data_IF_951732680341
#
_entry.id   IF_951732680341
#
_cell.length_a   1.000
_cell.length_b   1.000
_cell.length_c   1.000
_cell.angle_alpha   90.00
_cell.angle_beta   90.00
_cell.angle_gamma   90.00
#
_symmetry.space_group_name_H-M   'P 1'
#
loop_
_entity.id
_entity.type
_entity.pdbx_description
1 polymer ?
#
# COMPACT_ATOMS: atom_id res chain seq x y z
N UNK A 1 24.36 6.00 -6.98
CA UNK A 1 22.56 5.94 -6.46
C UNK A 1 22.86 5.92 -5.36
N UNK A 2 21.93 6.55 -4.66
CA UNK A 2 21.25 6.37 -3.29
C UNK A 2 19.81 6.06 -3.50
N UNK A 3 19.30 4.81 -2.68
CA UNK A 3 17.61 4.54 -3.14
C UNK A 3 17.43 4.94 -1.76
N UNK A 4 16.49 5.86 -1.38
CA UNK A 4 15.61 6.48 -0.22
C UNK A 4 14.85 5.49 0.46
N UNK A 5 14.21 4.51 -0.80
CA UNK A 5 12.80 4.22 -0.80
C UNK A 5 12.31 3.32 -1.79
N UNK A 6 11.57 2.23 -1.45
CA UNK A 6 10.95 1.11 -2.37
C UNK A 6 9.26 1.27 -2.10
N UNK A 7 8.57 1.76 -3.31
CA UNK A 7 7.19 1.72 -2.60
C UNK A 7 6.60 0.48 -3.90
N UNK A 8 6.09 -0.25 -3.54
CA UNK A 8 6.02 -1.55 -4.05
C UNK A 8 3.81 -0.82 -4.50
N UNK A 9 3.69 -1.15 -5.33
CA UNK A 9 1.84 -0.64 -5.31
C UNK A 9 1.42 -2.37 -5.99
N UNK A 10 0.78 -2.72 -5.78
CA UNK A 10 -0.23 -4.14 -6.16
C UNK A 10 -1.62 -4.19 -4.89
N UNK A 11 -2.51 -4.64 -5.67
CA UNK A 11 -3.80 -5.03 -5.72
C UNK A 11 -4.85 -3.84 -5.13
N UNK A 12 -4.52 -2.44 -5.41
CA UNK A 12 -4.65 -1.30 -4.73
C UNK A 12 -6.28 -1.31 -6.15
N UNK A 13 -7.19 -0.61 -5.21
CA UNK A 13 -8.93 -0.51 -5.80
C UNK A 13 -9.11 -1.68 -5.80
N UNK A 14 -8.95 -2.54 -4.94
CA UNK A 14 -9.92 -3.91 -4.42
C UNK A 14 -9.91 -4.01 -2.41
N UNK A 15 -10.93 -4.06 -2.49
CA UNK A 15 -11.28 -4.40 -1.01
C UNK A 15 -11.61 -5.35 -0.39
N UNK A 16 -12.45 -5.80 0.88
CA UNK A 16 -13.17 -6.67 1.57
C UNK A 16 -14.52 -6.22 1.28
N UNK A 17 -15.50 -7.80 0.75
CA UNK A 17 -16.64 -7.52 0.84
C UNK A 17 -17.37 -5.81 1.46
N UNK A 18 -17.26 -6.50 2.71
CA UNK A 18 -17.77 -5.51 3.86
C UNK A 18 -17.18 -3.92 4.19
N UNK A 19 -15.63 -3.74 3.45
CA UNK A 19 -15.37 -2.46 3.20
C UNK A 19 -16.28 -1.70 1.72
N UNK A 20 -16.41 -2.21 1.05
CA UNK A 20 -17.22 -2.17 -0.37
C UNK A 20 -18.53 -1.71 0.29
N UNK A 21 -19.72 -2.85 1.37
CA UNK A 21 -21.03 -2.38 1.18
C UNK A 21 -20.90 -1.27 2.44
N UNK A 22 -19.74 -0.37 2.99
CA UNK A 22 -19.82 0.59 4.05
C UNK A 22 -18.81 1.13 3.28
N UNK A 23 -19.00 1.48 2.39
CA UNK A 23 -18.08 2.45 1.56
C UNK A 23 -17.37 3.06 1.84
N UNK A 24 -15.69 2.47 2.98
CA UNK A 24 -14.92 2.50 3.19
C UNK A 24 -14.04 2.32 1.71
N UNK A 25 -12.99 3.44 2.07
CA UNK A 25 -11.43 3.52 0.89
C UNK A 25 -10.78 2.93 2.00
N UNK A 26 -10.24 1.73 1.73
CA UNK A 26 -9.11 1.57 2.84
C UNK A 26 -7.66 1.32 2.06
N UNK A 27 -6.66 1.32 2.86
CA UNK A 27 -5.20 1.33 2.50
C UNK A 27 -4.63 0.50 3.34
N UNK A 28 -3.86 -0.25 3.08
CA UNK A 28 -2.82 -1.04 3.80
C UNK A 28 -1.25 -1.00 3.40
N UNK A 29 -0.43 -0.59 4.27
CA UNK A 29 1.35 -0.74 3.79
C UNK A 29 1.72 -2.18 4.73
N UNK A 30 1.99 -2.42 4.03
CA UNK A 30 2.96 -4.06 4.33
C UNK A 30 4.26 -3.34 4.30
N UNK A 31 5.51 -4.51 5.51
CA UNK A 31 6.47 -3.93 5.79
C UNK A 31 6.67 -5.31 6.34
N UNK A 32 8.41 -5.19 6.28
CA UNK A 32 8.76 -6.47 7.15
C UNK A 32 9.98 -6.00 7.59
N UNK A 33 10.48 -4.72 7.91
CA UNK A 33 12.02 -4.53 8.36
C UNK A 33 11.87 -2.92 8.76
N UNK A 34 12.34 -2.27 9.60
CA UNK A 34 12.45 -1.13 10.93
C UNK A 34 12.11 0.13 9.89
N UNK A 35 12.82 -0.08 9.04
CA UNK A 35 13.04 1.18 7.99
C UNK A 35 11.79 0.98 6.91
N UNK A 36 11.02 -0.16 6.28
CA UNK A 36 9.76 -0.31 5.99
C UNK A 36 8.94 0.16 7.06
N UNK A 37 8.62 -0.09 8.49
CA UNK A 37 7.84 0.50 9.42
C UNK A 37 7.84 1.79 9.14
N UNK A 38 9.22 2.66 9.23
CA UNK A 38 9.04 3.90 9.41
C UNK A 38 8.40 5.04 7.96
N UNK A 39 8.75 4.13 7.04
CA UNK A 39 7.63 4.33 5.42
C UNK A 39 6.07 4.04 5.76
N UNK A 40 5.93 3.22 6.44
CA UNK A 40 4.44 2.78 6.69
C UNK A 40 3.55 3.84 7.50
N UNK A 41 4.44 4.21 8.53
CA UNK A 41 4.01 5.10 9.50
C UNK A 41 3.94 6.90 9.01
N UNK A 42 4.97 7.14 7.85
CA UNK A 42 5.25 8.28 7.32
C UNK A 42 3.94 8.53 5.86
N UNK A 43 3.63 7.36 5.62
CA UNK A 43 2.13 7.04 4.44
C UNK A 43 0.88 7.31 4.97
N UNK A 44 0.46 6.93 6.49
CA UNK A 44 -0.26 7.49 7.19
C UNK A 44 -0.39 8.88 7.45
N UNK A 45 0.59 9.41 7.97
CA UNK A 45 0.74 11.01 8.05
C UNK A 45 0.41 11.64 6.91
N UNK A 46 1.09 11.31 5.57
CA UNK A 46 0.55 12.09 4.48
C UNK A 46 -0.77 11.39 4.03
N UNK A 47 -1.45 11.05 4.52
CA UNK A 47 -2.80 10.60 3.95
C UNK A 47 -3.11 11.70 4.87
N UNK A 48 -3.01 12.12 6.20
CA UNK A 48 -4.12 12.81 7.01
C UNK A 48 -3.69 14.28 7.15
N UNK A 49 -2.13 14.66 6.41
CA UNK A 49 -1.68 16.17 5.85
C UNK A 49 -2.33 16.52 4.88
N UNK A 50 -3.17 15.40 3.89
CA UNK A 50 -3.30 16.02 2.58
C UNK A 50 -4.74 15.51 2.33
N UNK A 51 -5.44 15.21 3.76
CA UNK A 51 -6.63 14.77 3.43
C UNK A 51 -7.83 14.04 2.61
N UNK A 52 -6.72 13.10 2.12
CA UNK A 52 -7.35 12.08 0.92
C UNK A 52 -8.09 10.58 1.40
N UNK A 53 -8.75 10.66 2.76
CA UNK A 53 -9.90 10.05 3.09
C UNK A 53 -9.58 8.64 3.29
N UNK A 54 -8.44 8.47 2.98
CA UNK A 54 -8.10 6.75 3.28
C UNK A 54 -8.33 6.47 5.02
N UNK A 55 -9.12 5.25 5.04
CA UNK A 55 -8.64 4.57 6.51
C UNK A 55 -7.37 3.55 6.05
N UNK A 56 -6.70 4.17 6.62
CA UNK A 56 -5.11 3.53 6.41
C UNK A 56 -4.65 2.54 7.61
N UNK A 57 -4.07 1.33 7.50
CA UNK A 57 -3.54 0.49 7.91
C UNK A 57 -2.02 0.09 7.85
N UNK A 58 -1.26 -0.99 9.00
CA UNK A 58 -0.38 -1.27 8.77
C UNK A 58 -0.09 -2.82 9.16
N UNK A 59 0.82 -3.71 8.10
CA UNK A 59 0.74 -4.90 7.99
C UNK A 59 2.32 -5.40 8.33
N UNK A 60 2.40 -5.87 9.22
CA UNK A 60 3.90 -6.40 9.26
C UNK A 60 4.33 -7.98 9.07
N UNK A 61 4.44 -7.89 8.19
CA UNK A 61 5.27 -9.40 7.65
C UNK A 61 6.29 -10.13 8.24
N UNK A 62 6.47 -11.30 8.50
CA UNK A 62 7.24 -12.14 9.35
C UNK A 62 8.69 -12.05 8.45
N UNK A 63 8.28 -12.21 7.24
CA UNK A 63 9.17 -12.50 5.99
C UNK A 63 9.25 -11.95 5.08
N UNK A 64 10.27 -11.24 3.93
CA UNK A 64 10.27 -10.40 2.82
C UNK A 64 9.77 -11.84 1.86
N UNK A 65 9.09 -11.73 1.42
CA UNK A 65 8.49 -12.47 0.51
C UNK A 65 7.29 -12.13 -0.77
N UNK A 66 7.01 -11.05 -0.93
CA UNK A 66 6.73 -10.21 -1.94
C UNK A 66 7.73 -9.58 -3.03
N UNK A 67 7.13 -8.71 -3.82
CA UNK A 67 7.90 -7.55 -4.72
C UNK A 67 8.98 -7.05 -3.65
N UNK A 68 8.38 -5.99 -3.00
CA UNK A 68 9.12 -5.27 -1.95
C UNK A 68 10.26 -6.06 -0.92
N UNK A 69 9.86 -7.49 -0.79
CA UNK A 69 11.04 -8.60 0.10
C UNK A 69 11.82 -8.60 -1.43
N UNK A 70 11.77 -8.57 -2.27
CA UNK A 70 12.39 -8.82 -3.33
C UNK A 70 13.77 -7.55 -3.65
N UNK A 71 13.58 -6.21 -3.18
CA UNK A 71 14.41 -5.22 -2.89
C UNK A 71 15.11 -5.50 -1.57
N UNK A 72 14.45 -5.88 -0.04
CA UNK A 72 15.04 -6.26 0.90
C UNK A 72 16.04 -7.25 0.39
N UNK A 73 16.12 -8.08 0.02
CA UNK A 73 17.20 -9.37 -0.33
C UNK A 73 17.92 -8.79 -0.94
N UNK A 74 17.82 -8.02 -1.60
CA UNK A 74 19.13 -7.29 -2.23
C UNK A 74 19.53 -6.37 -1.46
N UNK A 75 19.14 -6.20 -0.04
CA UNK A 75 20.17 -4.87 0.95
C UNK A 75 19.44 -3.48 0.28
N UNK A 76 18.22 -3.35 0.19
CA UNK A 76 17.27 -2.39 0.22
C UNK A 76 16.49 -2.69 1.20
N UNK A 77 16.58 -1.90 2.55
CA UNK A 77 15.20 -2.53 3.85
C UNK A 77 14.74 -1.31 3.61
N UNK A 78 14.13 0.01 3.50
CA UNK A 78 13.58 0.68 3.17
C UNK A 78 12.77 0.13 2.11
N UNK A 79 12.11 -0.37 2.21
CA UNK A 79 10.53 -0.87 1.23
C UNK A 79 9.49 -1.39 1.66
N UNK A 80 8.22 -1.10 1.15
CA UNK A 80 7.03 -1.31 1.50
C UNK A 80 6.43 -1.55 0.57
N UNK A 81 5.13 -1.97 0.55
CA UNK A 81 3.85 -2.66 -0.50
C UNK A 81 2.84 -1.85 0.26
N UNK A 82 2.20 -1.05 -0.76
CA UNK A 82 0.82 -0.74 -0.91
C UNK A 82 -0.28 -1.23 -1.46
N UNK A 83 -1.20 -1.52 -0.19
CA UNK A 83 -2.12 -2.74 -1.01
C UNK A 83 -3.41 -2.59 -0.88
N UNK A 84 -5.01 -2.47 -1.89
CA UNK A 84 -6.35 -1.33 -1.37
C UNK A 84 -6.84 -2.30 -0.17
N UNK A 85 -6.54 -3.82 0.81
CA UNK A 85 -6.88 -3.20 2.02
C UNK A 85 -5.94 -4.21 2.80
N UNK A 86 -6.35 -4.71 3.83
CA UNK A 86 -5.69 -5.16 5.11
C UNK A 86 -5.57 -6.70 4.11
N UNK A 87 -3.97 -7.48 4.35
CA UNK A 87 -3.84 -8.20 3.30
C UNK A 87 -4.69 -9.02 3.15
N UNK A 88 -4.70 -9.25 1.30
CA UNK A 88 -5.60 -10.02 0.79
C UNK A 88 -7.18 -10.23 1.24
N UNK A 89 -7.77 -9.09 1.72
CA UNK A 89 -8.87 -9.30 1.81
C UNK A 89 -10.00 -8.96 0.59
N UNK A 90 -9.21 -8.80 -0.35
CA UNK A 90 -10.40 -8.47 -1.16
C UNK A 90 -10.73 -10.31 -1.90
N UNK A 91 -12.27 -10.76 -2.20
CA UNK A 91 -12.56 -11.43 -2.30
C UNK A 91 -12.03 -12.54 -3.58
N UNK A 92 -11.84 -11.55 -4.54
CA UNK A 92 -11.11 -11.97 -6.24
C UNK A 92 -10.14 -12.52 -6.46
N UNK A 93 -9.15 -11.99 -5.22
CA UNK A 93 -7.62 -11.95 -4.81
C UNK A 93 -7.14 -13.38 -5.42
N UNK A 94 -6.21 -13.64 -6.69
CA UNK A 94 -6.35 -14.75 -7.37
C UNK A 94 -7.44 -15.27 -7.34
N UNK A 95 -8.27 -15.17 -7.73
CA UNK A 95 -9.44 -15.40 -8.46
C UNK A 95 -9.53 -15.40 -9.98
N UNK A 96 -10.21 -16.44 -10.43
CA UNK A 96 -11.00 -16.36 -12.01
C UNK A 96 -11.72 -15.18 -12.21
N UNK A 97 -12.74 -14.68 -10.88
CA UNK A 97 -13.33 -13.92 -10.48
C UNK A 97 -12.77 -12.38 -10.63
N UNK A 98 -11.32 -11.97 -10.32
CA UNK A 98 -10.82 -11.10 -10.55
C UNK A 98 -10.36 -9.84 -11.54
N UNK A 99 -11.46 -9.57 -11.93
CA UNK A 99 -12.02 -8.92 -13.52
C UNK A 99 -11.61 -6.98 -13.21
N UNK A 100 -11.24 -6.59 -14.30
CA UNK A 100 -10.71 -5.00 -14.54
C UNK A 100 -12.17 -4.02 -13.65
N UNK A 101 -13.56 -4.43 -14.03
CA UNK A 101 -14.66 -4.08 -13.84
C UNK A 101 -14.94 -4.07 -12.57
N UNK A 102 -14.33 -5.01 -11.75
CA UNK A 102 -14.49 -4.86 -10.30
C UNK A 102 -13.32 -4.19 -9.55
N UNK A 103 -12.44 -3.56 -10.29
CA UNK A 103 -11.66 -2.70 -9.50
C UNK A 103 -12.29 -1.05 -9.64
N UNK A 104 -12.38 -0.68 -8.32
CA UNK A 104 -13.02 0.88 -7.86
C UNK A 104 -12.01 1.80 -7.83
N UNK A 105 -12.60 3.01 -8.97
CA UNK A 105 -11.60 3.94 -9.94
C UNK A 105 -11.18 4.67 -8.99
N UNK A 106 -12.07 5.42 -7.94
CA UNK A 106 -11.96 6.21 -6.95
C UNK A 106 -11.38 6.30 -5.90
N UNK A 107 -11.52 4.94 -5.52
CA UNK A 107 -10.47 3.60 -4.79
C UNK A 107 -8.90 3.44 -4.82
N UNK A 108 -8.76 3.55 -6.12
CA UNK A 108 -7.46 3.55 -6.80
C UNK A 108 -6.81 4.83 -7.08
N UNK A 109 -7.58 5.62 -7.76
CA UNK A 109 -6.95 6.81 -7.53
C UNK A 109 -6.55 7.52 -6.40
N UNK A 110 -7.22 7.36 -5.09
CA UNK A 110 -6.74 7.64 -3.80
C UNK A 110 -5.67 7.27 -3.31
N UNK A 111 -5.95 5.64 -3.67
CA UNK A 111 -4.34 4.73 -3.00
C UNK A 111 -3.07 4.88 -3.81
N UNK A 112 -3.41 5.98 -5.32
CA UNK A 112 -2.02 5.87 -6.13
C UNK A 112 -1.86 7.93 -5.67
N UNK A 113 -2.80 8.61 -5.22
CA UNK A 113 -2.46 10.09 -4.75
C UNK A 113 -1.27 9.52 -3.68
N UNK A 114 -1.77 8.79 -2.61
CA UNK A 114 -0.87 8.71 -1.14
C UNK A 114 0.66 8.19 -1.59
N UNK A 115 0.51 7.03 -2.43
CA UNK A 115 1.90 6.95 -3.22
C UNK A 115 2.58 7.50 -3.85
N UNK A 116 2.00 8.52 -4.45
CA UNK A 116 2.46 9.81 -5.14
C UNK A 116 3.02 10.71 -3.64
N UNK A 117 2.35 11.15 -2.67
CA UNK A 117 2.55 11.30 -2.02
C UNK A 117 3.93 11.32 -1.04
N UNK A 118 4.04 9.82 -0.97
CA UNK A 118 5.38 9.49 -0.36
C UNK A 118 6.32 9.84 -1.11
N UNK A 119 6.21 9.38 -2.29
CA UNK A 119 7.46 9.28 -3.49
C UNK A 119 7.92 10.61 -3.05
N UNK A 120 7.16 11.56 -3.26
CA UNK A 120 6.95 13.09 -3.79
C UNK A 120 8.17 13.83 -2.46
N UNK A 121 7.52 12.96 -1.14
CA UNK A 121 8.13 13.67 0.37
C UNK A 121 9.79 12.73 0.79
N UNK A 122 9.92 11.67 0.16
CA UNK A 122 10.81 10.79 -0.13
C UNK A 122 12.23 11.92 -0.82
N UNK A 123 11.66 12.12 -1.93
CA UNK A 123 12.62 13.29 -3.17
C UNK A 123 13.11 14.40 -2.11
N UNK A 124 12.24 14.93 -1.11
CA UNK A 124 12.39 16.35 -0.85
C UNK A 124 13.95 15.57 0.31
N UNK A 125 14.01 14.66 0.73
CA UNK A 125 15.03 14.72 1.60
C UNK A 125 16.63 14.69 0.66
#
# INVERSE_FOLDING_TARGET
LTVKGVINVDSIGGRSQADVDAGRLTHCTRFTTPEGEALAERTARLNERYDLGLITSRFQSEKPNDDDGSFIKAGIPAAVLHIGSYPYKNPDYHAVTDTADKVDIDHLAQSVRLSLALLLDLDRE
#
